data_IF_340439593952
#
_entry.id   IF_340439593952
#
_cell.length_a   1.000
_cell.length_b   1.000
_cell.length_c   1.000
_cell.angle_alpha   90.00
_cell.angle_beta   90.00
_cell.angle_gamma   90.00
#
_symmetry.space_group_name_H-M   'P 1'
#
loop_
_entity.id
_entity.type
_entity.pdbx_description
1 polymer ?
#
# COMPACT_ATOMS: atom_id res chain seq x y z
N UNK A 1 -7.47 1.49 6.72
CA UNK A 1 -8.33 1.33 8.31
C UNK A 1 -9.24 0.68 8.20
N UNK A 2 -9.84 0.11 9.62
CA UNK A 2 -11.59 0.48 9.16
C UNK A 2 -11.72 1.10 10.75
N UNK A 3 -12.23 2.11 10.84
CA UNK A 3 -12.93 2.21 12.22
C UNK A 3 -14.19 2.06 12.83
N UNK A 4 -13.92 1.86 14.45
CA UNK A 4 -14.95 1.76 15.12
C UNK A 4 -16.32 2.70 15.45
N UNK A 5 -16.90 2.40 16.35
CA UNK A 5 -18.37 3.86 16.49
C UNK A 5 -17.47 4.25 17.35
N UNK A 6 -16.44 4.50 18.18
CA UNK A 6 -15.86 5.31 18.84
C UNK A 6 -13.89 5.55 18.56
N UNK A 7 -14.13 5.55 17.38
CA UNK A 7 -12.78 5.77 16.73
C UNK A 7 -11.52 5.37 16.87
N UNK A 8 -11.77 3.32 17.43
CA UNK A 8 -10.68 2.76 17.68
C UNK A 8 -10.36 2.27 16.27
N UNK A 9 -8.82 2.07 15.40
CA UNK A 9 -8.59 1.92 14.31
C UNK A 9 -8.26 0.58 14.14
N UNK A 10 -9.18 -0.65 13.70
CA UNK A 10 -8.48 -1.57 13.32
C UNK A 10 -8.27 -1.55 11.55
N UNK A 11 -6.64 -2.30 11.47
CA UNK A 11 -6.29 -2.23 10.64
C UNK A 11 -5.69 -4.19 10.37
N UNK A 12 -6.51 -4.37 9.01
CA UNK A 12 -6.49 -5.59 8.19
C UNK A 12 -6.64 -5.86 6.97
N UNK A 13 -6.32 -6.44 6.19
CA UNK A 13 -5.82 -6.93 4.91
C UNK A 13 -7.87 -6.96 4.15
N UNK A 14 -9.09 -7.43 4.71
CA UNK A 14 -10.12 -6.99 4.19
C UNK A 14 -10.96 -6.93 5.30
N UNK A 15 -12.16 -6.96 5.13
CA UNK A 15 -13.42 -6.60 5.88
C UNK A 15 -13.97 -7.77 7.02
N UNK A 16 -13.61 -8.64 6.58
CA UNK A 16 -14.22 -9.96 7.51
C UNK A 16 -13.07 -10.44 9.22
N UNK A 17 -11.46 -9.53 8.65
CA UNK A 17 -10.30 -9.97 9.30
C UNK A 17 -10.60 -8.65 10.54
N UNK A 18 -11.04 -7.41 9.63
CA UNK A 18 -11.57 -6.42 10.57
C UNK A 18 -12.45 -6.28 11.54
N UNK A 19 -13.79 -7.17 11.43
CA UNK A 19 -14.86 -7.52 11.90
C UNK A 19 -14.76 -8.40 13.20
N UNK A 20 -13.76 -9.22 12.85
CA UNK A 20 -13.34 -10.14 13.59
C UNK A 20 -12.53 -9.88 14.81
N UNK A 21 -11.27 -8.91 14.40
CA UNK A 21 -10.69 -7.98 15.28
C UNK A 21 -11.88 -6.85 16.33
N UNK A 22 -12.39 -6.57 15.71
CA UNK A 22 -13.16 -5.57 16.18
C UNK A 22 -14.56 -6.77 17.40
N UNK A 23 -14.88 -7.74 17.18
CA UNK A 23 -15.47 -8.49 17.60
C UNK A 23 -14.90 -9.25 18.68
N UNK A 24 -13.36 -9.15 18.53
CA UNK A 24 -12.74 -9.24 19.69
C UNK A 24 -12.37 -7.95 20.98
N UNK A 25 -12.57 -7.08 20.02
CA UNK A 25 -12.28 -5.86 21.09
C UNK A 25 -13.72 -5.34 21.89
N UNK A 26 -14.63 -5.55 21.14
CA UNK A 26 -15.94 -5.04 22.04
C UNK A 26 -17.02 -6.18 22.29
N UNK A 27 -16.20 -7.36 22.02
CA UNK A 27 -17.46 -8.27 22.37
C UNK A 27 -18.88 -8.76 21.51
N UNK A 28 -18.60 -7.78 20.75
CA UNK A 28 -19.99 -8.09 20.46
C UNK A 28 -19.72 -7.59 18.49
N UNK A 29 -20.52 -8.42 17.75
CA UNK A 29 -20.51 -7.75 16.19
C UNK A 29 -20.72 -6.21 16.46
N UNK A 30 -20.10 -5.17 15.94
CA UNK A 30 -19.93 -3.57 15.98
C UNK A 30 -19.81 -3.75 14.23
N UNK A 31 -20.41 -2.68 13.88
CA UNK A 31 -20.47 -2.11 12.29
C UNK A 31 -19.29 -1.31 12.39
N UNK A 32 -18.53 -1.44 11.38
CA UNK A 32 -16.97 -0.39 10.96
C UNK A 32 -17.42 0.11 9.98
N UNK A 33 -16.75 1.19 10.22
CA UNK A 33 -16.70 2.52 8.92
C UNK A 33 -15.20 1.79 8.05
N UNK A 34 -15.11 1.82 6.94
CA UNK A 34 -13.79 2.05 6.14
C UNK A 34 -13.24 3.49 5.63
N UNK A 35 -12.04 3.44 6.11
CA UNK A 35 -11.04 4.79 5.89
C UNK A 35 -11.35 5.09 4.31
N UNK A 36 -12.33 6.26 4.18
CA UNK A 36 -12.14 7.05 3.00
C UNK A 36 -11.23 7.95 2.01
N UNK A 37 -9.98 7.51 3.03
CA UNK A 37 -8.78 8.20 2.05
C UNK A 37 -8.09 7.58 1.10
N UNK A 38 -8.08 8.20 0.45
CA UNK A 38 -7.35 7.60 -0.83
C UNK A 38 -5.43 8.16 -0.81
N UNK A 39 -4.39 7.34 -1.02
CA UNK A 39 -3.48 7.36 -1.70
C UNK A 39 -2.88 8.41 -2.39
N UNK A 40 -2.10 8.77 -2.28
CA UNK A 40 -1.51 10.22 -3.14
C UNK A 40 -1.08 9.46 -4.62
N UNK A 41 -1.32 10.11 -5.70
CA UNK A 41 -0.92 9.15 -6.91
C UNK A 41 0.37 8.92 -6.53
N UNK A 42 1.62 9.46 -6.32
CA UNK A 42 2.66 9.25 -6.42
C UNK A 42 3.61 7.88 -5.50
N UNK A 43 2.38 7.82 -4.74
CA UNK A 43 2.79 6.54 -3.79
C UNK A 43 2.51 5.61 -4.47
N UNK A 44 1.27 5.55 -5.08
CA UNK A 44 1.25 4.02 -6.31
C UNK A 44 2.72 4.09 -7.98
N UNK A 45 2.80 5.66 -8.11
CA UNK A 45 3.69 5.66 -9.46
C UNK A 45 5.22 5.36 -8.38
N UNK A 46 5.29 5.55 -7.34
CA UNK A 46 6.34 4.78 -6.89
C UNK A 46 7.08 3.17 -6.81
N UNK A 47 5.73 2.60 -6.60
CA UNK A 47 6.11 1.02 -6.64
C UNK A 47 6.18 1.00 -8.26
N UNK A 48 6.29 1.71 -8.86
CA UNK A 48 6.57 1.46 -10.60
C UNK A 48 7.83 0.21 -11.14
N UNK A 49 8.98 0.54 -10.27
CA UNK A 49 10.06 -0.38 -10.69
C UNK A 49 10.41 -1.81 -10.49
N UNK A 50 8.86 -2.24 -9.64
CA UNK A 50 9.16 -3.57 -9.25
C UNK A 50 7.43 -4.28 -9.18
N UNK A 51 6.28 -3.43 -9.01
CA UNK A 51 4.88 -3.72 -9.11
C UNK A 51 4.65 -4.45 -10.75
N UNK A 52 5.31 -3.65 -11.96
CA UNK A 52 5.49 -3.78 -13.26
C UNK A 52 5.23 -5.43 -13.40
N UNK A 53 6.78 -5.79 -12.30
CA UNK A 53 7.22 -6.94 -12.69
C UNK A 53 6.62 -8.11 -12.09
N UNK A 54 5.57 -8.18 -11.13
CA UNK A 54 4.53 -8.96 -10.29
C UNK A 54 4.87 -8.93 -8.69
N UNK A 55 5.28 -7.73 -8.41
CA UNK A 55 5.74 -7.60 -6.83
C UNK A 55 4.16 -7.70 -6.18
N UNK A 56 3.64 -7.95 -5.11
CA UNK A 56 4.22 -8.43 -4.21
C UNK A 56 5.28 -9.67 -4.18
N UNK A 57 4.35 -10.47 -5.28
CA UNK A 57 4.86 -12.01 -5.66
C UNK A 57 6.23 -12.03 -5.76
N UNK A 58 6.90 -12.88 -5.30
CA UNK A 58 8.07 -13.53 -6.00
C UNK A 58 8.32 -14.12 -6.96
N UNK A 59 8.37 -13.01 -8.08
CA UNK A 59 8.57 -13.75 -9.93
C UNK A 59 9.62 -14.07 -10.88
N UNK A 60 9.61 -15.07 -11.42
CA UNK A 60 10.90 -14.93 -11.97
C UNK A 60 11.36 -13.52 -12.98
N UNK A 61 10.61 -12.79 -13.30
CA UNK A 61 10.78 -11.43 -13.54
C UNK A 61 10.89 -10.32 -12.84
N UNK A 62 10.92 -10.52 -11.54
CA UNK A 62 11.12 -9.69 -10.78
C UNK A 62 12.74 -9.95 -10.13
N UNK A 63 12.96 -11.02 -10.09
CA UNK A 63 14.62 -11.35 -9.43
C UNK A 63 15.52 -11.06 -11.00
N UNK A 64 14.89 -11.39 -11.96
CA UNK A 64 16.00 -10.87 -13.70
C UNK A 64 15.93 -9.85 -13.53
N UNK A 65 14.89 -8.26 -13.47
CA UNK A 65 14.68 -7.36 -14.02
C UNK A 65 14.99 -6.29 -13.28
N UNK A 66 14.73 -6.85 -11.67
CA UNK A 66 14.79 -5.75 -10.50
C UNK A 66 16.31 -6.41 -9.51
N UNK A 67 16.94 -5.16 -9.86
CA UNK A 67 17.05 -3.48 -10.01
C UNK A 67 17.30 -3.61 -11.27
N UNK A 68 16.43 -2.21 -12.03
CA UNK A 68 16.77 -1.73 -13.44
C UNK A 68 18.22 -0.98 -13.36
N UNK A 69 19.15 -0.85 -14.78
CA UNK A 69 20.10 -0.49 -14.73
C UNK A 69 19.91 1.20 -15.25
N UNK A 70 19.20 1.75 -15.50
CA UNK A 70 19.02 2.96 -16.36
C UNK A 70 17.30 3.58 -16.08
N UNK A 71 17.27 4.84 -15.17
CA UNK A 71 15.89 5.66 -15.42
C UNK A 71 15.76 6.37 -16.01
N UNK A 72 15.14 6.84 -17.29
CA UNK A 72 15.22 8.10 -17.78
C UNK A 72 14.07 8.92 -17.98
N UNK A 73 14.56 10.35 -17.10
CA UNK A 73 12.86 11.20 -17.12
C UNK A 73 13.17 12.54 -17.03
N UNK A 74 12.43 13.32 -16.51
CA UNK A 74 12.79 14.41 -16.81
C UNK A 74 12.99 15.59 -15.28
N UNK A 75 13.69 15.98 -15.35
CA UNK A 75 13.95 16.73 -13.88
C UNK A 75 13.01 17.39 -13.00
N UNK A 76 12.07 17.78 -13.67
CA UNK A 76 11.16 18.45 -12.60
C UNK A 76 10.17 17.32 -11.91
N UNK A 77 10.50 16.25 -11.59
CA UNK A 77 9.99 15.42 -11.24
C UNK A 77 10.40 13.84 -10.23
N UNK A 78 12.08 14.58 -10.41
CA UNK A 78 13.32 13.85 -9.28
C UNK A 78 12.57 13.82 -7.88
N UNK A 79 12.10 14.90 -7.26
CA UNK A 79 11.94 14.82 -6.29
C UNK A 79 10.41 14.10 -5.48
N UNK A 80 9.66 14.48 -6.50
CA UNK A 80 8.05 13.87 -6.18
C UNK A 80 8.03 12.42 -6.70
N UNK A 81 8.67 11.91 -7.71
CA UNK A 81 9.09 10.21 -8.05
C UNK A 81 9.75 9.85 -7.75
N UNK A 82 11.11 10.49 -8.47
CA UNK A 82 12.69 9.28 -8.53
C UNK A 82 13.26 9.26 -7.06
N UNK A 83 12.58 9.82 -5.98
CA UNK A 83 13.28 10.26 -4.73
C UNK A 83 12.02 8.61 -4.54
N UNK A 84 11.26 9.11 -4.26
CA UNK A 84 10.49 7.91 -3.24
C UNK A 84 10.21 6.33 -3.94
N UNK A 85 10.70 6.49 -5.87
CA UNK A 85 11.58 5.11 -6.01
C UNK A 85 12.18 4.52 -5.34
N UNK A 86 13.30 5.18 -5.29
CA UNK A 86 14.06 4.95 -4.48
C UNK A 86 14.24 4.84 -2.87
N UNK A 87 13.25 5.26 -2.13
CA UNK A 87 13.12 5.22 -1.61
C UNK A 87 11.75 3.85 -0.70
N UNK A 88 11.19 3.03 -1.74
CA UNK A 88 10.62 2.45 -1.86
C UNK A 88 11.35 1.03 -1.79
N UNK A 89 11.93 1.16 -3.00
CA UNK A 89 12.69 -0.01 -3.59
C UNK A 89 13.97 -0.55 -3.10
#
# INVERSE_FOLDING_TARGET
AWYGPDGEIFVAHDQLEAEAMAAEHYGRNTELTRDQDVLDTWFSSALWPFSTLGWPEKTEQLERYYPTSLLVTGFDIIFFWVARMMMFG
#
